data_IF_353419943718
#
_entry.id   IF_353419943718
#
_cell.length_a   1.000
_cell.length_b   1.000
_cell.length_c   1.000
_cell.angle_alpha   90.00
_cell.angle_beta   90.00
_cell.angle_gamma   90.00
#
_symmetry.space_group_name_H-M   'P 1'
#
loop_
_entity.id
_entity.type
_entity.pdbx_description
1 polymer ?
#
# COMPACT_ATOMS: atom_id res chain seq x y z
N UNK A 1 -2.62 16.00 -15.88
CA UNK A 1 -2.87 14.73 -14.93
C UNK A 1 -4.18 14.27 -14.43
N UNK A 2 -5.27 13.61 -14.58
CA UNK A 2 -6.34 13.16 -13.71
C UNK A 2 -6.14 11.64 -13.19
N UNK A 3 -6.50 11.92 -12.04
CA UNK A 3 -5.85 10.84 -11.03
C UNK A 3 -7.48 10.42 -10.65
N UNK A 4 -7.32 9.10 -10.07
CA UNK A 4 -8.28 8.34 -9.77
C UNK A 4 -7.87 7.91 -8.46
N UNK A 5 -8.50 8.26 -7.08
CA UNK A 5 -8.01 8.00 -5.61
C UNK A 5 -9.08 6.66 -5.91
N UNK A 6 -8.07 5.26 -5.58
CA UNK A 6 -9.22 3.69 -5.33
C UNK A 6 -8.05 3.60 -3.82
N UNK A 7 -9.41 3.15 -2.67
CA UNK A 7 -8.91 3.09 -1.32
C UNK A 7 -8.99 4.60 -0.53
N UNK A 8 -9.75 4.61 0.23
CA UNK A 8 -9.98 6.23 0.70
C UNK A 8 -10.14 5.69 2.32
N UNK A 9 -9.19 5.11 2.53
CA UNK A 9 -9.17 4.82 4.11
C UNK A 9 -8.06 5.80 4.52
N UNK A 10 -6.82 5.82 5.69
CA UNK A 10 -6.23 7.01 6.14
C UNK A 10 -5.16 7.17 5.36
N UNK A 11 -4.21 6.20 4.37
CA UNK A 11 -3.19 7.00 3.41
C UNK A 11 -3.81 7.24 2.34
N UNK A 12 -5.38 7.10 1.67
CA UNK A 12 -5.88 7.95 0.87
C UNK A 12 -6.34 8.83 1.03
N UNK A 13 -6.80 9.45 2.13
CA UNK A 13 -7.47 10.58 2.74
C UNK A 13 -5.74 11.70 2.87
N UNK A 14 -4.92 11.16 3.88
CA UNK A 14 -3.73 11.67 3.54
C UNK A 14 -3.29 12.03 2.24
N UNK A 15 -3.12 11.45 1.55
CA UNK A 15 -2.27 11.74 0.15
C UNK A 15 -3.67 12.98 -0.55
N UNK A 16 -4.80 13.00 0.00
CA UNK A 16 -5.66 13.79 -0.72
C UNK A 16 -5.49 14.71 -0.50
N UNK A 17 -5.47 15.34 1.34
CA UNK A 17 -5.13 16.45 2.34
C UNK A 17 -3.75 17.09 1.46
N UNK A 18 -2.63 16.48 1.28
CA UNK A 18 -1.41 16.72 0.95
C UNK A 18 -1.65 17.44 -0.55
N UNK A 19 -2.43 16.89 -1.58
CA UNK A 19 -2.94 16.97 -3.03
C UNK A 19 -3.72 18.42 -2.87
N UNK A 20 -4.68 18.58 -1.99
CA UNK A 20 -5.19 19.97 -1.79
C UNK A 20 -4.00 21.40 -1.53
N UNK A 21 -3.18 20.79 -0.33
CA UNK A 21 -2.84 21.55 0.56
C UNK A 21 -1.34 21.93 -0.41
N UNK A 22 -0.88 21.28 -1.44
CA UNK A 22 0.24 21.51 -2.43
C UNK A 22 -0.88 22.59 -3.17
N UNK A 23 0.06 23.44 -4.33
CA UNK A 23 0.48 23.81 -5.17
C UNK A 23 -0.34 23.14 -6.54
N UNK A 24 -0.49 21.88 -6.67
CA UNK A 24 -0.49 20.96 -8.00
C UNK A 24 -1.70 21.10 -8.72
N UNK A 25 -1.61 21.29 -9.88
CA UNK A 25 -3.02 21.26 -10.77
C UNK A 25 -3.47 20.39 -11.32
N UNK A 26 -3.59 18.83 -10.59
CA UNK A 26 -3.79 17.66 -10.71
C UNK A 26 -5.49 17.76 -10.37
N UNK A 27 -6.33 17.14 -11.41
CA UNK A 27 -7.71 16.96 -11.79
C UNK A 27 -8.04 15.79 -10.40
N UNK A 28 -8.11 15.47 -9.85
CA UNK A 28 -9.07 14.29 -8.96
C UNK A 28 -10.21 13.87 -9.67
N UNK A 29 -10.42 12.97 -10.59
CA UNK A 29 -11.38 12.88 -11.53
C UNK A 29 -12.70 11.78 -10.42
N UNK A 30 -12.01 11.04 -9.90
CA UNK A 30 -13.26 10.35 -9.05
C UNK A 30 -12.12 9.94 -7.94
N UNK A 31 -13.19 9.09 -6.41
CA UNK A 31 -12.61 8.51 -5.71
C UNK A 31 -13.58 7.34 -5.19
N UNK A 32 -12.58 6.02 -4.93
CA UNK A 32 -13.47 4.66 -4.66
C UNK A 32 -13.00 4.60 -3.34
N UNK A 33 -14.04 4.14 -2.91
CA UNK A 33 -14.04 3.65 -1.13
C UNK A 33 -14.60 2.18 -1.48
N UNK A 34 -14.17 1.36 0.04
CA UNK A 34 -14.60 0.11 0.03
C UNK A 34 -16.40 0.01 0.31
N UNK A 35 -17.15 1.13 0.76
CA UNK A 35 -18.74 1.46 0.73
C UNK A 35 -19.03 2.44 -0.61
N UNK A 36 -18.40 2.78 -1.95
CA UNK A 36 -18.79 3.23 -2.58
C UNK A 36 -18.00 4.05 -3.35
N UNK A 37 -18.49 5.17 -4.41
CA UNK A 37 -17.35 5.89 -5.02
C UNK A 37 -18.11 7.02 -5.18
N UNK A 38 -17.25 8.20 -5.94
CA UNK A 38 -18.01 9.56 -6.33
C UNK A 38 -17.27 9.95 -7.11
N UNK A 39 -17.78 10.79 -8.35
CA UNK A 39 -17.18 11.46 -9.20
C UNK A 39 -17.55 12.91 -9.07
N UNK A 40 -16.31 13.64 -9.78
CA UNK A 40 -16.42 15.13 -9.63
C UNK A 40 -17.36 15.55 -10.39
N UNK A 41 -17.61 17.21 -9.90
CA UNK A 41 -18.87 17.59 -10.35
C UNK A 41 -18.70 18.40 -11.10
N UNK A 42 -17.01 18.83 -11.15
CA UNK A 42 -16.72 20.23 -12.17
C UNK A 42 -16.37 19.84 -13.44
N UNK A 43 -15.90 21.00 -14.51
CA UNK A 43 -15.48 20.38 -15.98
C UNK A 43 -14.75 19.34 -15.83
N UNK A 44 -15.09 18.89 -16.71
CA UNK A 44 -14.36 16.84 -16.69
C UNK A 44 -14.22 16.50 -16.04
N UNK A 45 -15.07 16.22 -15.05
CA UNK A 45 -15.76 15.76 -13.71
C UNK A 45 -14.33 16.03 -12.79
N UNK A 46 -13.42 16.93 -13.00
CA UNK A 46 -12.54 17.22 -11.91
C UNK A 46 -13.04 18.36 -10.76
N UNK A 47 -13.20 17.08 -9.39
CA UNK A 47 -13.35 17.71 -8.32
C UNK A 47 -12.34 19.08 -7.43
N UNK A 48 -13.41 20.18 -7.04
CA UNK A 48 -12.29 21.26 -6.19
C UNK A 48 -12.16 20.88 -5.13
N UNK A 49 -11.15 21.58 -4.78
CA UNK A 49 -10.35 21.46 -3.35
C UNK A 49 -11.75 21.31 -2.17
N UNK A 50 -12.63 21.71 -2.24
CA UNK A 50 -14.01 21.99 -1.11
C UNK A 50 -14.55 20.62 -0.78
N UNK A 51 -14.75 20.51 -2.00
CA UNK A 51 -15.16 19.06 -2.18
C UNK A 51 -14.47 17.99 -2.18
N UNK A 52 -13.17 17.60 -2.21
CA UNK A 52 -12.17 16.79 -1.81
C UNK A 52 -12.05 16.92 -0.55
N UNK A 53 -11.90 18.02 0.21
CA UNK A 53 -11.59 17.85 1.84
C UNK A 53 -13.17 17.64 2.38
N UNK A 54 -14.36 17.69 2.07
CA UNK A 54 -15.45 17.17 2.11
C UNK A 54 -15.70 15.59 2.65
N UNK A 55 -14.97 15.18 1.17
CA UNK A 55 -14.70 13.55 1.85
C UNK A 55 -13.91 13.24 2.18
N UNK A 56 -12.84 14.10 2.76
CA UNK A 56 -11.63 13.52 3.38
C UNK A 56 -12.11 13.92 5.15
N UNK A 57 -12.72 14.41 5.41
CA UNK A 57 -13.72 14.77 6.74
C UNK A 57 -14.45 13.83 6.76
N UNK A 58 -15.66 13.80 6.04
CA UNK A 58 -16.98 13.02 6.38
C UNK A 58 -16.90 11.83 6.03
N UNK A 59 -15.42 11.53 5.03
CA UNK A 59 -15.37 9.70 4.48
C UNK A 59 -16.74 9.38 3.44
N UNK A 60 -16.55 8.56 2.75
CA UNK A 60 -17.65 7.87 1.74
C UNK A 60 -18.10 7.24 2.46
N UNK A 61 -19.66 7.10 2.80
CA UNK A 61 -20.53 6.49 3.15
C UNK A 61 -21.86 6.62 2.49
N UNK A 62 -22.17 5.73 1.17
CA UNK A 62 -23.22 6.21 0.39
C UNK A 62 -23.29 7.24 -0.61
N UNK A 63 -21.95 7.47 -0.84
CA UNK A 63 -21.69 8.17 -2.17
C UNK A 63 -22.57 7.77 -3.37
N UNK A 64 -23.62 8.91 -3.55
CA UNK A 64 -24.59 8.56 -4.84
C UNK A 64 -23.53 8.46 -6.08
N UNK A 65 -23.88 6.64 -5.94
CA UNK A 65 -23.81 5.90 -7.90
C UNK A 65 -22.45 4.78 -7.25
N UNK A 66 -22.85 3.83 -7.58
CA UNK A 66 -21.74 2.62 -7.76
C UNK A 66 -20.63 2.79 -8.85
N UNK A 67 -19.62 3.67 -8.55
CA UNK A 67 -18.43 3.73 -9.35
C UNK A 67 -17.85 3.47 -8.83
N UNK A 68 -17.13 2.42 -10.00
CA UNK A 68 -16.12 1.35 -9.94
C UNK A 68 -15.24 1.67 -10.92
N UNK A 69 -13.93 0.70 -11.25
CA UNK A 69 -12.97 0.82 -11.83
C UNK A 69 -13.39 1.21 -13.40
N UNK A 70 -14.60 0.21 -13.98
CA UNK A 70 -14.94 0.97 -15.68
C UNK A 70 -14.68 2.17 -15.43
N UNK A 71 -15.77 2.73 -14.83
CA UNK A 71 -16.14 4.22 -14.55
C UNK A 71 -14.69 5.20 -14.77
N UNK A 72 -13.97 4.56 -14.00
CA UNK A 72 -12.67 5.73 -13.87
C UNK A 72 -11.84 5.19 -15.53
N UNK A 73 -12.05 4.14 -15.90
CA UNK A 73 -11.25 3.87 -17.61
C UNK A 73 -11.77 4.91 -18.56
N UNK A 74 -13.35 4.78 -18.30
CA UNK A 74 -14.12 5.23 -18.83
C UNK A 74 -13.79 7.29 -18.99
N UNK A 75 -13.77 7.39 -17.65
CA UNK A 75 -13.46 9.02 -17.48
C UNK A 75 -11.75 9.01 -18.21
N UNK A 76 -11.31 8.12 -18.55
CA UNK A 76 -9.89 8.47 -18.99
C UNK A 76 -8.83 9.10 -18.13
N UNK A 77 -9.06 8.61 -17.12
CA UNK A 77 -7.98 9.32 -16.29
C UNK A 77 -6.15 8.66 -16.43
N UNK A 78 -5.44 9.49 -16.09
CA UNK A 78 -3.95 9.20 -16.07
C UNK A 78 -3.42 8.05 -15.43
N UNK A 79 -3.93 8.37 -13.82
CA UNK A 79 -3.03 7.56 -12.95
C UNK A 79 -3.94 7.23 -11.98
N UNK A 80 -4.26 6.21 -11.69
CA UNK A 80 -4.57 5.57 -10.49
C UNK A 80 -3.74 5.26 -9.02
N UNK A 81 -4.08 5.91 -8.26
CA UNK A 81 -3.61 5.79 -6.81
C UNK A 81 -4.00 4.81 -5.72
N UNK A 82 -3.31 3.81 -6.00
CA UNK A 82 -3.98 2.74 -4.89
C UNK A 82 -3.57 2.34 -4.04
N UNK A 83 -4.65 2.52 -3.08
CA UNK A 83 -4.47 2.27 -1.26
C UNK A 83 -5.77 1.47 -0.48
N UNK A 84 -5.84 0.65 -1.40
CA UNK A 84 -6.84 -0.59 -0.18
C UNK A 84 -6.05 -1.55 0.25
N UNK A 85 -6.85 -2.26 1.69
CA UNK A 85 -6.40 -2.62 2.51
C UNK A 85 -5.81 -4.31 1.71
N UNK A 86 -4.34 -5.11 1.95
CA UNK A 86 -3.85 -5.66 1.58
C UNK A 86 -4.75 -6.93 1.42
N UNK A 87 -4.97 -8.41 0.45
CA UNK A 87 -5.23 -9.50 0.39
C UNK A 87 -3.87 -10.37 -0.04
N UNK A 88 -2.99 -11.18 1.05
CA UNK A 88 -2.13 -11.92 0.78
C UNK A 88 -2.90 -13.34 -0.10
N UNK A 89 -3.65 -13.73 0.65
CA UNK A 89 -4.50 -14.94 0.92
C UNK A 89 -4.58 -15.26 -0.69
N UNK A 90 -5.79 -14.47 -1.23
CA UNK A 90 -6.35 -14.74 -2.76
C UNK A 90 -5.18 -14.09 -3.94
N UNK A 91 -4.83 -12.39 -3.35
CA UNK A 91 -4.44 -11.46 -4.20
C UNK A 91 -5.58 -10.95 -4.48
N UNK A 92 -7.14 -10.62 -4.33
CA UNK A 92 -8.32 -9.92 -4.89
C UNK A 92 -8.58 -9.00 -3.90
N UNK A 93 -9.21 -8.20 -4.17
CA UNK A 93 -9.17 -7.54 -5.78
C UNK A 93 -7.90 -6.67 -5.66
N UNK A 94 -6.80 -6.82 -5.07
CA UNK A 94 -5.80 -6.01 -5.93
C UNK A 94 -5.58 -6.37 -6.83
N UNK A 95 -4.89 -7.72 -7.39
CA UNK A 95 -4.79 -8.41 -8.45
C UNK A 95 -4.88 -7.96 -9.78
N UNK A 96 -6.26 -7.93 -9.49
CA UNK A 96 -7.61 -7.87 -10.62
C UNK A 96 -7.73 -6.12 -11.02
N UNK A 97 -7.74 -5.81 -9.87
CA UNK A 97 -7.55 -4.04 -10.21
C UNK A 97 -6.27 -3.54 -10.60
N UNK A 98 -5.15 -4.35 -10.19
CA UNK A 98 -3.79 -3.57 -11.51
C UNK A 98 -3.60 -3.95 -12.73
N UNK A 99 -3.96 -5.21 -12.66
CA UNK A 99 -4.42 -5.92 -14.53
C UNK A 99 -5.06 -4.86 -15.34
N UNK A 100 -6.53 -4.64 -14.72
CA UNK A 100 -7.53 -4.06 -15.44
C UNK A 100 -6.98 -2.30 -15.86
N UNK A 101 -6.30 -1.40 -14.70
CA UNK A 101 -5.69 -0.11 -14.95
C UNK A 101 -4.81 -0.74 -15.94
N UNK A 102 -4.12 -1.20 -15.84
CA UNK A 102 -2.09 -1.24 -16.69
C UNK A 102 -2.78 -2.34 -17.84
N UNK A 103 -3.69 -2.58 -18.44
CA UNK A 103 -4.06 -3.29 -19.36
C UNK A 103 -4.95 -2.06 -20.26
N UNK A 104 -5.15 -1.38 -19.55
CA UNK A 104 -6.18 0.40 -20.04
C UNK A 104 -4.85 1.49 -20.69
N UNK A 105 -3.85 1.02 -20.50
CA UNK A 105 -2.91 2.31 -20.12
C UNK A 105 -2.85 3.36 -19.22
N UNK A 106 -3.53 2.87 -17.98
CA UNK A 106 -3.72 3.41 -16.67
C UNK A 106 -2.60 3.86 -15.81
N UNK A 107 -1.56 3.96 -15.72
CA UNK A 107 -0.55 4.10 -14.87
C UNK A 107 -0.55 4.43 -13.53
N UNK A 108 0.14 3.54 -12.38
CA UNK A 108 -0.53 3.36 -10.66
C UNK A 108 0.58 3.72 -9.99
N UNK A 109 0.25 4.58 -9.06
CA UNK A 109 0.94 4.85 -7.79
C UNK A 109 0.37 4.31 -6.77
N UNK A 110 0.93 3.45 -5.91
CA UNK A 110 0.51 2.76 -4.76
C UNK A 110 0.93 2.37 -3.50
N UNK A 111 0.94 2.53 -2.20
CA UNK A 111 1.19 1.78 -1.23
C UNK A 111 0.80 0.62 -0.74
N UNK A 112 0.13 -0.39 -1.44
CA UNK A 112 -0.39 -1.38 -1.32
C UNK A 112 0.86 -2.56 -2.03
N UNK A 113 1.04 -3.28 -1.16
CA UNK A 113 2.18 -4.25 -1.58
C UNK A 113 1.29 -5.74 -1.79
N UNK A 114 0.14 -6.43 -2.14
CA UNK A 114 -0.24 -7.66 -2.51
C UNK A 114 0.23 -7.52 -3.84
N UNK A 115 0.04 -6.95 -4.37
CA UNK A 115 0.09 -7.14 -6.19
C UNK A 115 1.56 -7.40 -6.21
N UNK A 116 2.32 -6.04 -5.74
CA UNK A 116 3.96 -6.45 -6.03
C UNK A 116 4.72 -7.87 -5.53
N UNK A 117 3.96 -8.28 -4.40
CA UNK A 117 4.68 -9.42 -3.27
C UNK A 117 3.95 -10.60 -4.12
N UNK A 118 3.07 -10.52 -5.13
CA UNK A 118 2.09 -11.70 -5.64
C UNK A 118 3.08 -12.11 -7.42
N UNK A 119 2.64 -10.77 -8.32
CA UNK A 119 3.24 -11.29 -9.22
C UNK A 119 3.76 -9.59 -9.81
N UNK A 120 5.16 -9.24 -8.60
CA UNK A 120 5.86 -8.09 -9.58
C UNK A 120 6.67 -8.02 -10.69
N UNK A 121 7.08 -9.04 -10.82
CA UNK A 121 7.74 -9.33 -12.65
C UNK A 121 6.55 -9.13 -13.59
N UNK A 122 5.57 -9.90 -13.66
CA UNK A 122 4.34 -9.89 -14.81
C UNK A 122 3.30 -8.53 -14.76
N UNK A 123 3.26 -8.30 -13.69
CA UNK A 123 2.67 -6.29 -13.24
C UNK A 123 3.32 -5.43 -13.87
N UNK A 124 4.89 -5.54 -14.21
CA UNK A 124 6.03 -4.09 -14.21
C UNK A 124 6.22 -4.88 -15.70
N UNK A 125 5.84 -5.57 -16.63
CA UNK A 125 5.86 -6.10 -17.60
C UNK A 125 4.43 -5.51 -18.11
N UNK A 126 3.24 -5.57 -17.25
CA UNK A 126 1.84 -5.31 -18.24
C UNK A 126 2.25 -4.21 -18.42
N UNK A 127 2.61 -3.19 -17.38
CA UNK A 127 2.78 -1.93 -17.20
C UNK A 127 3.68 -1.52 -18.69
N UNK A 128 4.77 -2.05 -18.78
CA UNK A 128 5.72 -1.28 -19.85
C UNK A 128 4.89 -1.45 -21.38
N UNK A 129 4.46 -3.24 -21.41
CA UNK A 129 3.62 -3.73 -22.73
C UNK A 129 2.51 -2.50 -23.04
N UNK A 130 1.95 -1.71 -21.80
CA UNK A 130 0.45 -1.22 -22.50
C UNK A 130 1.12 0.97 -22.27
N UNK A 131 2.43 0.99 -22.25
CA UNK A 131 2.89 2.49 -21.63
C UNK A 131 2.49 2.68 -20.56
N UNK A 132 2.35 1.87 -19.72
CA UNK A 132 1.41 2.52 -18.36
C UNK A 132 3.12 2.24 -17.35
N UNK A 133 2.67 3.01 -16.41
CA UNK A 133 3.93 2.96 -15.19
C UNK A 133 2.99 2.27 -13.84
N UNK A 134 4.33 1.62 -13.33
CA UNK A 134 3.84 1.68 -11.76
C UNK A 134 5.11 2.27 -10.58
N UNK A 135 4.58 2.89 -9.80
CA UNK A 135 5.33 3.34 -8.82
C UNK A 135 5.12 3.10 -7.57
N UNK A 136 5.75 2.39 -6.68
CA UNK A 136 5.92 1.65 -5.75
C UNK A 136 6.37 2.03 -4.77
N UNK A 137 6.98 3.70 -4.19
CA UNK A 137 8.23 3.78 -3.38
C UNK A 137 7.55 3.66 -2.02
N UNK A 138 6.45 3.82 -2.07
CA UNK A 138 5.63 4.16 -0.59
C UNK A 138 5.10 2.86 0.24
N UNK A 139 5.43 1.49 -0.86
CA UNK A 139 4.91 0.23 -0.27
C UNK A 139 6.38 -0.72 0.86
N UNK A 140 7.55 0.32 0.85
CA UNK A 140 8.40 -0.85 1.84
C UNK A 140 8.83 0.32 2.74
N UNK A 141 9.41 0.89 3.88
CA UNK A 141 9.56 1.67 4.60
C UNK A 141 8.86 3.38 4.36
N UNK A 142 7.75 3.07 4.34
CA UNK A 142 6.34 4.67 3.67
C UNK A 142 7.89 5.85 3.32
N UNK A 143 8.21 6.73 3.92
CA UNK A 143 8.77 7.56 3.83
C UNK A 143 9.76 7.64 3.20
N UNK A 144 10.59 6.45 3.77
CA UNK A 144 11.87 6.42 4.05
C UNK A 144 12.70 6.25 2.48
N UNK A 145 13.74 6.54 1.70
CA UNK A 145 14.12 6.23 0.35
C UNK A 145 14.97 4.67 -0.04
N UNK A 146 13.62 3.57 1.22
CA UNK A 146 14.45 2.30 0.98
C UNK A 146 14.61 1.49 -0.46
N UNK A 147 13.31 1.65 -1.18
CA UNK A 147 13.34 1.45 -2.81
C UNK A 147 14.50 1.92 -3.77
N UNK A 148 14.55 3.68 -3.34
CA UNK A 148 16.01 4.31 -3.88
C UNK A 148 17.32 4.31 -4.00
N UNK A 149 17.63 3.22 -2.04
CA UNK A 149 18.94 3.08 -1.90
C UNK A 149 18.92 1.55 -3.09
N UNK A 150 17.70 0.92 -2.35
CA UNK A 150 18.11 -0.71 -3.60
C UNK A 150 18.07 -0.55 -5.14
N UNK A 151 17.76 -0.09 -5.67
CA UNK A 151 17.77 0.79 -6.92
C UNK A 151 19.37 1.20 -7.08
N UNK A 152 19.71 2.11 -6.27
CA UNK A 152 21.07 2.64 -6.59
C UNK A 152 22.14 1.58 -6.28
N UNK A 153 21.87 0.24 -5.61
CA UNK A 153 22.49 -0.79 -5.92
C UNK A 153 22.60 -2.10 -7.13
N UNK A 154 21.33 -1.80 -8.06
CA UNK A 154 21.63 -2.52 -9.19
C UNK A 154 22.89 -2.62 -9.51
N UNK A 155 22.99 -3.88 -10.65
CA UNK A 155 24.65 -4.14 -10.99
C UNK A 155 25.54 -4.14 -9.97
N UNK A 156 25.25 -4.67 -8.73
CA UNK A 156 26.54 -4.44 -7.81
C UNK A 156 25.85 -5.83 -7.23
N UNK A 157 27.08 -6.42 -6.26
CA UNK A 157 26.96 -7.98 -5.71
C UNK A 157 26.35 -7.72 -4.96
N UNK A 158 25.19 -7.37 -4.41
CA UNK A 158 24.68 -7.57 -3.03
C UNK A 158 24.31 -8.90 -2.58
N UNK A 159 25.07 -9.47 -1.44
CA UNK A 159 25.40 -10.56 -0.75
C UNK A 159 23.86 -11.13 -0.20
N UNK A 160 23.43 -10.06 0.95
CA UNK A 160 22.10 -10.25 1.53
C UNK A 160 21.50 -9.21 2.33
N UNK A 161 20.62 -8.88 2.27
CA UNK A 161 19.90 -8.31 2.99
C UNK A 161 19.25 -8.31 4.68
N UNK A 162 19.68 -7.80 5.60
CA UNK A 162 19.06 -7.72 6.97
C UNK A 162 18.18 -6.73 7.54
N UNK A 163 17.07 -6.33 7.90
CA UNK A 163 16.12 -5.12 8.03
C UNK A 163 14.96 -5.49 8.86
N UNK A 164 14.99 -4.55 9.87
CA UNK A 164 13.22 -4.71 10.61
C UNK A 164 12.59 -3.79 9.57
N UNK A 165 11.20 -4.47 9.45
CA UNK A 165 10.42 -4.44 8.28
C UNK A 165 9.12 -4.02 8.83
N UNK A 166 8.57 -4.17 9.67
CA UNK A 166 7.50 -4.10 10.58
C UNK A 166 7.58 -3.47 11.43
N UNK A 167 7.08 -1.91 12.16
CA UNK A 167 7.13 -1.35 13.26
C UNK A 167 6.26 -1.61 13.97
N UNK A 168 5.08 -2.89 13.67
CA UNK A 168 4.07 -3.23 14.94
C UNK A 168 4.96 -4.49 15.76
N UNK A 169 5.44 -5.51 14.95
CA UNK A 169 5.93 -6.59 15.63
C UNK A 169 7.25 -5.64 15.99
N UNK A 170 7.96 -4.65 16.23
CA UNK A 170 9.52 -3.72 16.42
C UNK A 170 8.85 -3.72 17.68
N UNK A 171 7.52 -2.61 17.35
CA UNK A 171 7.39 -2.22 19.05
C UNK A 171 6.96 -3.31 19.97
N UNK A 172 6.14 -4.11 19.47
CA UNK A 172 5.60 -5.32 20.58
C UNK A 172 7.34 -6.01 21.37
N UNK A 173 7.90 -6.37 20.71
CA UNK A 173 9.29 -7.18 21.28
C UNK A 173 10.25 -5.80 21.91
N UNK A 174 10.05 -4.57 21.68
CA UNK A 174 10.76 -3.72 22.34
C UNK A 174 9.29 -3.56 23.92
N UNK A 175 8.41 -3.47 23.70
CA UNK A 175 7.67 -3.96 24.79
C UNK A 175 7.72 -5.14 25.57
N UNK A 176 8.25 -6.33 25.32
CA UNK A 176 8.36 -7.40 25.86
C UNK A 176 10.02 -7.35 26.44
N UNK A 177 11.29 -6.70 25.95
CA UNK A 177 12.18 -6.39 26.40
C UNK A 177 12.13 -5.73 27.73
N UNK A 178 11.30 -4.69 27.38
CA UNK A 178 10.51 -3.79 29.18
C UNK A 178 9.57 -4.47 29.74
N UNK A 179 9.74 -5.43 29.84
CA UNK A 179 9.27 -6.28 30.88
C UNK A 179 7.62 -6.76 30.34
N UNK A 180 7.33 -6.35 29.79
CA UNK A 180 5.64 -6.54 29.86
C UNK A 180 5.63 -8.15 28.67
N UNK A 181 4.12 -8.90 29.24
CA UNK A 181 3.87 -9.72 28.23
C UNK A 181 3.88 -9.61 27.03
N UNK A 182 3.75 -10.13 26.26
CA UNK A 182 3.69 -10.71 24.64
C UNK A 182 1.90 -10.57 24.50
N UNK A 183 0.80 -10.43 25.38
CA UNK A 183 -0.02 -10.81 25.19
C UNK A 183 -0.96 -8.78 25.92
N UNK A 184 0.06 -8.36 27.04
CA UNK A 184 -0.27 -6.54 26.72
C UNK A 184 0.67 -5.90 25.79
N UNK A 185 1.41 -6.53 25.22
CA UNK A 185 2.52 -5.98 24.28
C UNK A 185 1.55 -5.53 22.77
N UNK A 186 0.81 -6.69 22.72
CA UNK A 186 0.04 -6.94 21.39
C UNK A 186 -1.52 -5.87 21.97
N UNK A 187 -1.78 -6.01 22.76
CA UNK A 187 -3.07 -4.93 23.58
C UNK A 187 -2.77 -3.37 23.37
N UNK A 188 -1.65 -3.72 23.80
CA UNK A 188 -1.14 -1.65 23.60
C UNK A 188 -0.79 -1.47 22.20
N UNK A 189 -0.44 -2.25 21.54
CA UNK A 189 -0.07 -1.49 20.02
C UNK A 189 -1.46 -1.22 19.28
N UNK A 190 -2.77 -2.20 19.06
CA UNK A 190 -4.13 -2.04 19.00
C UNK A 190 -4.44 -1.06 19.77
N UNK A 191 -3.94 -0.58 20.94
CA UNK A 191 -4.53 0.21 21.70
C UNK A 191 -4.17 1.84 21.22
N UNK A 192 -3.00 1.62 21.02
CA UNK A 192 -2.26 2.71 20.80
C UNK A 192 -2.15 3.09 18.96
N UNK A 193 -3.27 2.16 18.01
CA UNK A 193 -3.38 2.36 16.71
C UNK A 193 -2.20 2.49 15.96
N UNK A 194 -1.26 1.72 16.62
CA UNK A 194 0.16 0.89 15.99
C UNK A 194 -0.01 -0.22 14.85
N UNK A 195 -1.42 -1.30 15.41
CA UNK A 195 -1.69 -2.66 14.75
C UNK A 195 -3.29 -2.26 14.56
N UNK A 196 -3.65 -2.94 13.90
CA UNK A 196 -4.83 -2.76 13.17
C UNK A 196 -5.85 -3.92 14.73
N UNK A 197 -6.95 -4.06 14.69
CA UNK A 197 -7.78 -4.74 15.61
C UNK A 197 -7.41 -6.42 15.58
N UNK A 198 -7.39 -6.69 14.20
CA UNK A 198 -6.75 -7.85 13.71
C UNK A 198 -5.47 -7.81 13.29
N UNK A 199 -4.65 -7.97 14.39
CA UNK A 199 -2.97 -7.59 13.60
C UNK A 199 -1.84 -8.75 13.25
N UNK A 200 -2.96 -10.05 12.75
CA UNK A 200 -2.19 -11.16 11.69
C UNK A 200 -1.42 -10.75 11.12
N UNK A 201 -1.66 -9.52 9.91
CA UNK A 201 -0.65 -9.69 8.72
C UNK A 201 0.43 -9.31 9.56
N UNK A 202 0.41 -8.22 10.21
CA UNK A 202 1.65 -8.06 11.16
C UNK A 202 2.60 -8.86 11.58
N UNK A 203 1.94 -9.63 12.42
CA UNK A 203 2.40 -10.80 13.51
C UNK A 203 2.41 -11.56 13.04
N UNK A 204 2.27 -12.49 11.95
CA UNK A 204 1.97 -14.26 11.27
C UNK A 204 3.13 -13.41 9.90
N UNK A 205 3.85 -11.95 10.07
CA UNK A 205 5.02 -12.00 9.02
C UNK A 205 4.75 -11.83 7.30
N UNK A 206 3.45 -11.73 7.28
CA UNK A 206 3.07 -11.28 6.00
C UNK A 206 3.43 -9.58 5.38
N UNK A 207 3.46 -8.48 6.57
CA UNK A 207 3.81 -7.43 6.02
C UNK A 207 5.20 -7.07 5.66
N UNK A 208 5.77 -8.05 6.40
CA UNK A 208 7.20 -8.33 6.71
C UNK A 208 7.90 -8.54 5.36
N UNK A 209 7.06 -9.86 4.88
CA UNK A 209 8.09 -10.65 3.88
C UNK A 209 7.40 -10.26 2.89
N UNK A 210 6.47 -9.38 2.74
CA UNK A 210 5.55 -8.64 1.29
C UNK A 210 6.86 -7.75 0.89
N UNK A 211 7.55 -6.93 1.98
CA UNK A 211 8.29 -5.80 1.70
C UNK A 211 9.75 -6.52 1.32
N UNK A 212 10.10 -7.83 1.69
CA UNK A 212 11.17 -7.85 1.62
C UNK A 212 11.22 -8.81 -0.09
N UNK A 213 9.85 -9.40 -0.64
CA UNK A 213 9.40 -9.53 -1.74
C UNK A 213 9.88 -8.22 -2.86
N UNK A 214 9.39 -7.08 -2.52
CA UNK A 214 9.60 -6.43 -3.42
C UNK A 214 11.21 -5.61 -3.37
N UNK A 215 11.89 -5.51 -1.93
CA UNK A 215 13.09 -5.37 -1.85
C UNK A 215 14.24 -6.71 -2.97
N UNK A 216 14.10 -7.38 -3.25
CA UNK A 216 14.63 -8.39 -3.59
C UNK A 216 14.12 -8.74 -4.97
N UNK A 217 13.16 -8.40 -5.42
CA UNK A 217 12.96 -8.40 -7.02
C UNK A 217 13.60 -6.77 -7.50
N UNK A 218 13.42 -5.74 -6.69
CA UNK A 218 14.22 -4.87 -7.31
C UNK A 218 15.59 -4.61 -7.20
N UNK A 219 16.36 -5.49 -6.36
CA UNK A 219 17.74 -5.87 -6.63
C UNK A 219 17.29 -6.89 -8.07
N UNK A 220 16.91 -7.90 -8.80
CA UNK A 220 16.56 -8.39 -9.76
C UNK A 220 16.49 -10.05 -9.42
N UNK A 221 16.42 -10.63 -7.98
CA UNK A 221 16.20 -11.54 -7.67
C UNK A 221 14.39 -11.82 -7.65
N UNK A 222 14.34 -12.30 -9.00
CA UNK A 222 13.00 -13.03 -9.34
C UNK A 222 11.93 -13.47 -7.91
N UNK A 223 11.13 -13.31 -7.38
CA UNK A 223 11.09 -13.94 -5.90
C UNK A 223 9.15 -13.22 -5.89
N UNK A 224 8.57 -14.22 -5.18
CA UNK A 224 6.95 -13.96 -4.77
C UNK A 224 6.99 -14.39 -3.30
N UNK A 225 5.69 -13.78 -2.35
CA UNK A 225 5.60 -14.45 -1.06
C UNK A 225 5.83 -15.84 -0.84
N UNK A 226 5.60 -16.54 -2.09
CA UNK A 226 5.30 -18.08 -1.55
C UNK A 226 6.84 -18.74 -1.32
N UNK A 227 7.74 -17.94 -2.10
CA UNK A 227 9.29 -18.23 -2.04
C UNK A 227 9.95 -17.70 -0.72
N UNK A 228 9.04 -17.24 0.15
CA UNK A 228 9.63 -16.39 1.53
C UNK A 228 8.94 -17.54 2.64
N UNK A 229 9.82 -17.94 3.46
CA UNK A 229 9.80 -18.75 5.01
C UNK A 229 9.17 -17.81 5.68
N UNK A 230 7.41 -17.63 5.75
CA UNK A 230 6.92 -16.70 7.71
C UNK A 230 7.15 -17.68 8.46
N UNK A 231 7.66 -16.88 9.00
CA UNK A 231 7.77 -17.14 10.97
C UNK A 231 6.93 -16.62 11.80
N UNK A 232 5.26 -16.62 12.19
CA UNK A 232 4.71 -15.52 12.71
C UNK A 232 5.68 -15.18 14.30
N UNK A 233 5.22 -14.48 14.70
CA UNK A 233 5.16 -13.92 16.52
C UNK A 233 4.75 -15.04 17.02
N UNK A 234 6.07 -15.81 17.25
CA UNK A 234 5.93 -16.71 18.68
C UNK A 234 7.08 -16.86 19.12
N UNK A 235 7.35 -15.47 19.75
CA UNK A 235 9.05 -15.02 20.95
C UNK A 235 8.86 -15.99 22.21
N UNK A 236 10.02 -16.53 22.51
CA UNK A 236 9.85 -17.13 24.09
C UNK A 236 10.42 -14.99 24.66
N UNK A 237 9.71 -15.29 25.68
CA UNK A 237 10.01 -13.52 26.23
C UNK A 237 11.07 -14.01 27.61
N UNK A 238 11.83 -14.91 27.77
CA UNK A 238 12.69 -14.79 28.88
C UNK A 238 14.15 -14.74 27.81
N UNK A 239 13.94 -15.39 26.28
CA UNK A 239 14.98 -14.89 25.70
C UNK A 239 15.06 -13.80 25.21
N UNK A 240 13.85 -13.27 24.82
CA UNK A 240 13.75 -11.85 24.24
C UNK A 240 14.48 -10.44 25.72
N UNK A 241 14.50 -11.16 26.75
CA UNK A 241 14.72 -9.91 27.72
C UNK A 241 16.11 -10.45 28.33
N UNK A 242 16.93 -11.52 27.76
CA UNK A 242 18.07 -11.63 28.17
C UNK A 242 19.11 -11.10 27.25
N UNK A 243 18.23 -9.96 26.18
CA UNK A 243 19.30 -9.45 25.54
C UNK A 243 19.33 -7.83 25.57
#
# INVERSE_FOLDING_TARGET
>A
MRLGLIGFGNVGKDFARLLVGSNSIHCVVAIIASRGGVMGNGVGNCMDRDEIMNYVNKGIYNGTGGINIDDLISANIDVAVVSIPPNYGSGEPNLGIYRKLLSNGISIITADKTGLALDFSGLLKLANDNDAQIRYRATVMAGTPAIDLVRGLRGRSVRDIKAVLNATTNFVLTKIEGGSSSRDAIDLAVKEKLAEPDPRIDLDGWDAGAKLVILANELGFKSTLRDVKLTGFNVNEDDVRSH
#
